data_IF_333692405227
#
_entry.id   IF_333692405227
#
_cell.length_a   1.000
_cell.length_b   1.000
_cell.length_c   1.000
_cell.angle_alpha   90.00
_cell.angle_beta   90.00
_cell.angle_gamma   90.00
#
_symmetry.space_group_name_H-M   'P 1'
#
loop_
_entity.id
_entity.type
_entity.pdbx_description
1 polymer ?
#
# COMPACT_ATOMS: atom_id res chain seq x y z
N UNK A 1 37.75 3.85 24.13
CA UNK A 1 37.10 4.10 22.74
C UNK A 1 36.23 3.27 22.33
N UNK A 2 34.67 3.53 22.35
CA UNK A 2 33.86 1.91 22.31
C UNK A 2 32.99 2.80 20.90
N UNK A 3 32.68 2.15 20.11
CA UNK A 3 32.47 2.08 18.32
C UNK A 3 30.94 2.21 18.80
N UNK A 4 30.61 3.74 18.16
CA UNK A 4 29.28 4.04 17.68
C UNK A 4 28.20 2.78 17.32
N UNK A 5 27.17 1.88 17.73
CA UNK A 5 26.11 0.87 17.10
C UNK A 5 25.69 1.49 15.81
N UNK A 6 25.57 0.51 15.10
CA UNK A 6 25.20 0.44 13.41
C UNK A 6 23.85 1.02 13.19
N UNK A 7 23.74 2.16 12.66
CA UNK A 7 22.44 2.81 12.19
C UNK A 7 21.83 1.69 11.21
N UNK A 8 21.19 0.89 11.80
CA UNK A 8 20.17 0.05 11.47
C UNK A 8 19.38 1.12 10.56
N UNK A 9 19.24 1.54 8.87
CA UNK A 9 18.42 2.10 8.33
C UNK A 9 17.18 1.65 8.52
N UNK A 10 16.28 2.21 9.68
CA UNK A 10 15.02 1.58 9.64
C UNK A 10 14.44 1.07 8.79
N UNK A 11 14.35 -0.11 8.16
CA UNK A 11 13.64 -0.71 7.34
C UNK A 11 11.82 -0.41 6.98
N UNK A 12 11.81 0.29 6.31
CA UNK A 12 10.33 1.45 5.74
C UNK A 12 9.42 -0.07 6.15
N UNK A 13 8.75 -0.75 7.11
CA UNK A 13 7.68 -1.41 7.03
C UNK A 13 6.49 -0.94 5.64
N UNK A 14 5.96 -1.81 4.91
CA UNK A 14 4.97 -1.44 4.21
C UNK A 14 3.72 -2.22 4.58
N UNK A 15 2.44 -1.48 4.31
CA UNK A 15 0.99 -1.68 4.96
C UNK A 15 0.72 -2.03 3.49
N UNK A 16 0.13 -2.81 3.09
CA UNK A 16 -1.29 -3.60 2.17
C UNK A 16 -2.81 -2.89 2.28
N UNK A 17 -3.05 -2.11 1.79
CA UNK A 17 -4.58 -1.56 2.32
C UNK A 17 -5.21 -1.97 0.87
N UNK A 18 -5.95 -2.64 1.24
CA UNK A 18 -7.26 -3.64 0.45
C UNK A 18 -8.27 -3.13 1.23
N UNK A 19 -9.77 -2.91 0.45
CA UNK A 19 -10.72 -2.58 0.78
C UNK A 19 -12.02 -2.50 -0.56
N UNK A 20 -13.24 -2.48 0.07
CA UNK A 20 -14.28 -2.11 -1.07
C UNK A 20 -14.05 -0.95 -1.71
N UNK A 21 -14.17 -0.41 -2.60
CA UNK A 21 -13.86 0.81 -3.55
C UNK A 21 -15.22 1.04 -5.04
N UNK A 22 -16.23 0.66 -3.87
CA UNK A 22 -17.47 0.83 -4.97
C UNK A 22 -18.18 2.16 -5.27
N UNK A 23 -17.61 3.33 -4.45
CA UNK A 23 -18.00 4.62 -4.16
C UNK A 23 -16.99 5.21 -4.05
N UNK A 24 -17.00 6.85 -4.48
CA UNK A 24 -15.99 7.33 -4.19
C UNK A 24 -15.70 7.80 -2.27
N UNK A 25 -16.50 7.90 -1.61
CA UNK A 25 -16.48 7.92 -0.53
C UNK A 25 -15.65 6.74 0.28
N UNK A 26 -15.65 5.36 -0.25
CA UNK A 26 -14.86 4.51 0.01
C UNK A 26 -13.31 4.52 0.09
N UNK A 27 -12.95 4.79 -1.79
CA UNK A 27 -11.82 5.46 -2.21
C UNK A 27 -10.76 6.69 -1.08
N UNK A 28 -11.98 7.51 -0.76
CA UNK A 28 -11.48 8.77 -0.13
C UNK A 28 -11.02 8.54 1.37
N UNK A 29 -11.87 6.90 2.21
CA UNK A 29 -11.40 6.55 3.27
C UNK A 29 -10.48 5.44 3.19
N UNK A 30 -10.09 4.75 2.00
CA UNK A 30 -8.91 3.97 1.96
C UNK A 30 -7.56 4.98 1.89
N UNK A 31 -7.92 6.21 0.72
CA UNK A 31 -6.76 7.33 0.99
C UNK A 31 -6.53 7.88 2.21
N UNK A 32 -7.18 7.89 2.97
CA UNK A 32 -7.37 8.62 4.36
C UNK A 32 -6.27 7.28 5.34
N UNK A 33 -6.78 6.57 4.92
CA UNK A 33 -5.96 5.48 5.94
C UNK A 33 -4.29 4.85 5.12
N UNK A 34 -4.10 5.47 4.40
CA UNK A 34 -2.95 5.66 3.47
C UNK A 34 -2.12 6.74 4.14
N UNK A 35 -2.59 7.74 3.86
CA UNK A 35 -1.96 9.18 4.56
C UNK A 35 -1.60 9.26 5.67
N UNK A 36 -2.23 8.54 6.40
CA UNK A 36 -1.91 8.46 8.04
C UNK A 36 -0.65 7.63 8.12
N UNK A 37 -0.92 6.23 7.26
CA UNK A 37 0.13 5.25 7.87
C UNK A 37 1.72 5.81 6.89
N UNK A 38 1.30 6.72 6.24
CA UNK A 38 2.62 7.21 5.34
C UNK A 38 2.95 8.64 6.12
N UNK A 39 2.32 9.24 6.88
CA UNK A 39 2.24 10.45 7.88
C UNK A 39 3.27 9.79 9.10
N UNK A 40 2.87 8.28 9.66
CA UNK A 40 3.99 8.06 10.41
C UNK A 40 4.93 6.97 10.03
N UNK A 41 5.10 7.02 9.01
CA UNK A 41 6.66 6.43 8.31
C UNK A 41 6.21 5.54 8.04
N UNK A 42 4.96 4.63 7.83
CA UNK A 42 5.34 3.81 7.08
C UNK A 42 5.08 3.81 5.49
N UNK A 43 5.53 2.10 4.91
CA UNK A 43 5.14 2.32 3.35
C UNK A 43 3.70 1.82 2.58
N UNK A 44 2.75 2.32 1.86
CA UNK A 44 1.91 1.83 1.49
C UNK A 44 1.18 1.08 0.55
N UNK A 45 0.82 0.52 0.30
CA UNK A 45 0.14 0.04 -1.10
C UNK A 45 -1.07 -0.37 -1.26
N UNK A 46 -1.54 0.50 -2.28
CA UNK A 46 -3.64 0.40 -2.09
C UNK A 46 -3.28 0.12 -4.07
N UNK A 47 -4.03 -1.25 -3.27
CA UNK A 47 -3.74 -1.92 -5.43
C UNK A 47 -4.82 -0.91 -6.50
N UNK A 48 -5.78 -0.24 -5.71
CA UNK A 48 -6.38 0.71 -6.74
C UNK A 48 -5.91 2.16 -7.22
N UNK A 49 -4.67 2.38 -6.29
CA UNK A 49 -4.05 3.69 -6.39
C UNK A 49 -2.70 3.47 -6.94
N UNK A 50 -1.98 2.36 -6.43
CA UNK A 50 -0.36 1.86 -7.33
C UNK A 50 -0.12 1.06 -8.70
N UNK A 51 -1.78 0.65 -8.62
CA UNK A 51 -2.04 -0.06 -10.09
C UNK A 51 -2.00 -1.35 -10.38
N UNK A 52 -2.13 -2.18 -9.21
CA UNK A 52 -2.41 -3.33 -9.38
C UNK A 52 -3.83 -3.96 -9.88
N UNK A 53 -4.43 -3.12 -9.27
CA UNK A 53 -6.05 -3.74 -9.43
C UNK A 53 -6.45 -3.21 -11.39
N UNK A 54 -5.42 -2.21 -11.98
CA UNK A 54 -5.95 -1.61 -13.53
C UNK A 54 -4.90 -2.67 -14.17
N UNK A 55 -4.50 -3.76 -13.37
CA UNK A 55 -3.56 -4.61 -14.15
C UNK A 55 -4.07 -6.31 -14.34
N UNK A 56 -4.50 -6.32 -13.11
CA UNK A 56 -5.28 -7.63 -12.52
C UNK A 56 -6.61 -7.75 -13.02
N UNK A 57 -7.53 -6.63 -13.22
CA UNK A 57 -9.20 -6.93 -13.55
C UNK A 57 -8.51 -6.96 -15.25
N UNK A 58 -7.72 -6.94 -15.95
CA UNK A 58 -7.99 -7.47 -17.34
C UNK A 58 -8.01 -8.39 -17.34
N UNK A 59 -7.23 -9.78 -16.54
CA UNK A 59 -7.24 -11.04 -16.44
C UNK A 59 -8.49 -11.85 -15.67
N UNK A 60 -8.82 -10.75 -14.26
CA UNK A 60 -10.29 -11.44 -13.68
C UNK A 60 -11.03 -11.87 -14.88
N UNK A 61 -11.50 -13.32 -14.51
CA UNK A 61 -12.31 -14.21 -15.50
C UNK A 61 -11.58 -14.14 -17.17
N UNK A 62 -10.65 -14.15 -17.18
CA UNK A 62 -9.87 -14.80 -18.62
C UNK A 62 -9.58 -16.54 -18.06
N UNK A 63 -10.34 -17.22 -19.01
CA UNK A 63 -9.87 -18.56 -18.78
C UNK A 63 -8.60 -19.16 -18.46
N UNK A 64 -8.12 -19.65 -17.47
CA UNK A 64 -6.52 -20.04 -17.79
C UNK A 64 -6.31 -21.19 -18.97
N UNK A 65 -5.99 -19.90 -19.65
CA UNK A 65 -5.40 -21.00 -21.55
C UNK A 65 -6.37 -22.12 -21.44
#
# INVERSE_FOLDING_TARGET
MEMPMDEKTAEKEYVYCSGPLFCPEEIGGMTAIAELLESEGYGTFLPHRDGLEAHLLKHVNSPLG
#
